data_IF_286590484448
#
_entry.id   IF_286590484448
#
_cell.length_a   1.000
_cell.length_b   1.000
_cell.length_c   1.000
_cell.angle_alpha   90.00
_cell.angle_beta   90.00
_cell.angle_gamma   90.00
#
_symmetry.space_group_name_H-M   'P 1'
#
loop_
_entity.id
_entity.type
_entity.pdbx_description
1 polymer ?
#
# COMPACT_ATOMS: atom_id res chain seq x y z
N UNK A 1 4.94 -27.54 -33.51
CA UNK A 1 4.49 -26.89 -32.93
C UNK A 1 5.22 -26.30 -31.69
N UNK A 2 6.12 -25.45 -31.50
CA UNK A 2 7.27 -24.99 -30.96
C UNK A 2 6.37 -24.65 -29.46
N UNK A 3 6.78 -25.87 -28.23
CA UNK A 3 6.84 -25.06 -26.99
C UNK A 3 7.51 -23.68 -26.78
N UNK A 4 6.75 -23.15 -26.28
CA UNK A 4 7.19 -21.68 -25.46
C UNK A 4 8.42 -22.04 -24.13
N UNK A 5 9.27 -22.29 -24.72
CA UNK A 5 10.46 -22.03 -23.99
C UNK A 5 10.10 -21.58 -22.55
N UNK A 6 10.32 -22.11 -21.45
CA UNK A 6 10.06 -21.62 -19.94
C UNK A 6 11.65 -20.49 -19.51
N UNK A 7 11.34 -19.55 -19.93
CA UNK A 7 12.76 -18.71 -20.30
C UNK A 7 13.07 -17.37 -19.31
N UNK A 8 12.98 -17.82 -17.72
CA UNK A 8 13.83 -17.06 -16.80
C UNK A 8 13.19 -16.00 -16.82
N UNK A 9 12.30 -14.82 -17.14
CA UNK A 9 12.30 -14.26 -16.36
C UNK A 9 10.97 -13.19 -15.87
N UNK A 10 10.18 -13.81 -15.35
CA UNK A 10 9.11 -13.49 -14.21
C UNK A 10 9.26 -12.64 -13.40
N UNK A 11 9.75 -13.78 -12.43
CA UNK A 11 10.19 -13.38 -10.96
C UNK A 11 11.20 -12.33 -10.79
N UNK A 12 12.30 -11.66 -11.13
CA UNK A 12 13.05 -10.85 -11.56
C UNK A 12 12.59 -9.16 -11.53
N UNK A 13 11.28 -9.33 -12.35
CA UNK A 13 10.34 -8.26 -12.94
C UNK A 13 9.42 -8.39 -11.74
N UNK A 14 9.46 -8.74 -10.98
CA UNK A 14 8.43 -8.68 -9.90
C UNK A 14 9.06 -8.54 -8.95
N UNK A 15 9.86 -8.53 -7.99
CA UNK A 15 10.95 -8.09 -7.48
C UNK A 15 10.82 -6.86 -7.49
N UNK A 16 11.61 -6.70 -8.46
CA UNK A 16 12.08 -5.09 -8.86
C UNK A 16 10.81 -4.20 -9.11
N UNK A 17 9.59 -4.70 -9.29
CA UNK A 17 8.09 -3.91 -9.46
C UNK A 17 8.06 -3.96 -7.68
N UNK A 18 8.20 -5.16 -7.27
CA UNK A 18 8.13 -4.79 -5.91
C UNK A 18 8.85 -3.55 -4.85
N UNK A 19 10.22 -3.66 -4.85
CA UNK A 19 11.25 -2.75 -4.74
C UNK A 19 10.80 -1.72 -5.68
N UNK A 20 11.16 -1.03 -6.70
CA UNK A 20 10.20 -0.12 -7.21
C UNK A 20 9.16 0.93 -7.06
N UNK A 21 8.19 -0.40 -6.04
CA UNK A 21 7.00 0.15 -5.20
C UNK A 21 7.18 0.85 -3.87
N UNK A 22 8.25 -0.10 -3.09
CA UNK A 22 8.81 0.74 -1.93
C UNK A 22 9.28 2.10 -2.14
N UNK A 23 10.44 2.10 -3.30
CA UNK A 23 10.82 3.26 -3.41
C UNK A 23 10.13 4.39 -3.59
N UNK A 24 8.95 4.31 -4.94
CA UNK A 24 8.31 4.92 -5.15
C UNK A 24 7.03 5.81 -4.25
N UNK A 25 6.73 4.69 -3.47
CA UNK A 25 5.56 5.14 -2.56
C UNK A 25 6.23 5.96 -1.02
N UNK A 26 7.62 5.35 -0.34
CA UNK A 26 8.46 6.13 0.36
C UNK A 26 9.03 7.95 -0.15
N UNK A 27 9.18 7.81 -1.46
CA UNK A 27 9.25 9.06 -2.20
C UNK A 27 8.13 9.74 -2.24
N UNK A 28 7.35 9.48 -2.42
CA UNK A 28 5.58 10.00 -2.39
C UNK A 28 5.66 10.34 -1.00
N UNK A 29 5.51 9.23 0.34
CA UNK A 29 4.68 9.64 1.16
C UNK A 29 5.83 11.00 2.06
N UNK A 30 7.47 10.82 1.73
CA UNK A 30 8.37 11.77 2.24
C UNK A 30 8.15 13.32 1.30
N UNK A 31 7.74 13.12 0.12
CA UNK A 31 7.31 14.95 -0.22
C UNK A 31 5.83 15.29 0.45
N UNK A 32 4.58 14.21 0.32
CA UNK A 32 3.34 14.92 0.79
C UNK A 32 3.67 15.21 2.13
N UNK A 33 3.87 14.32 3.35
CA UNK A 33 4.43 14.24 4.29
C UNK A 33 5.25 15.53 5.03
N UNK A 34 6.19 16.11 4.30
CA UNK A 34 7.20 17.24 4.21
C UNK A 34 6.33 18.34 4.43
N UNK A 35 5.34 18.69 4.08
CA UNK A 35 4.21 19.50 4.46
C UNK A 35 3.57 20.10 5.41
N UNK A 36 3.64 18.93 6.45
CA UNK A 36 3.62 18.58 7.65
C UNK A 36 4.60 19.19 8.43
N UNK A 37 5.80 19.79 8.47
CA UNK A 37 6.97 20.00 9.17
C UNK A 37 7.76 21.49 8.48
N UNK A 38 6.99 22.65 8.37
CA UNK A 38 7.89 23.38 7.15
C UNK A 38 8.98 24.52 7.14
N UNK A 39 9.84 24.02 8.37
CA UNK A 39 11.51 24.88 8.30
C UNK A 39 12.61 23.93 7.71
N UNK A 40 12.08 22.63 7.59
CA UNK A 40 13.16 21.51 7.02
C UNK A 40 12.72 20.93 6.04
N UNK A 41 12.36 21.61 4.84
CA UNK A 41 11.33 20.51 4.05
C UNK A 41 11.78 19.48 3.22
N UNK A 42 13.32 19.55 3.00
CA UNK A 42 14.04 18.83 2.42
C UNK A 42 14.47 17.54 3.44
N UNK A 43 15.03 17.63 4.10
CA UNK A 43 15.44 16.77 5.15
C UNK A 43 14.34 15.95 5.93
N UNK A 44 13.15 16.90 6.01
CA UNK A 44 12.35 15.75 6.88
C UNK A 44 11.27 15.15 5.39
N UNK A 45 11.36 15.66 3.98
CA UNK A 45 10.67 14.64 3.56
C UNK A 45 11.78 13.55 3.25
N UNK A 46 13.30 14.10 2.91
CA UNK A 46 13.66 12.18 2.91
C UNK A 46 13.46 11.62 4.19
N UNK A 47 13.88 12.17 5.22
CA UNK A 47 13.85 11.11 6.73
C UNK A 47 12.57 10.88 6.92
N UNK A 48 11.46 11.45 6.37
CA UNK A 48 9.67 10.58 6.31
C UNK A 48 9.78 9.28 5.46
N UNK A 49 10.28 10.16 4.52
CA UNK A 49 10.14 9.14 3.19
C UNK A 49 11.32 7.28 3.53
N UNK A 50 12.45 7.85 4.12
CA UNK A 50 13.38 6.83 4.87
C UNK A 50 12.32 5.68 6.06
N UNK A 51 11.78 6.55 6.34
CA UNK A 51 10.96 5.85 7.62
C UNK A 51 10.00 5.08 7.13
N UNK A 52 8.91 5.71 6.26
CA UNK A 52 7.93 4.60 5.31
C UNK A 52 8.35 3.65 4.88
N UNK A 53 9.98 4.09 3.79
CA UNK A 53 9.80 2.73 3.01
C UNK A 53 10.93 1.70 3.96
N UNK A 54 11.45 2.06 5.23
CA UNK A 54 12.13 1.20 6.17
C UNK A 54 11.05 0.53 6.94
N UNK A 55 9.86 1.19 7.31
CA UNK A 55 8.91 0.35 7.83
C UNK A 55 7.39 -0.81 6.81
N UNK A 56 7.68 -0.63 5.69
CA UNK A 56 6.86 -0.85 4.62
C UNK A 56 8.05 -2.04 4.15
N UNK A 57 9.72 -2.03 3.84
CA UNK A 57 9.98 -3.56 3.92
C UNK A 57 10.15 -4.03 5.11
N UNK A 58 10.66 -3.49 6.10
CA UNK A 58 10.66 -4.28 7.47
C UNK A 58 9.02 -4.94 7.54
N UNK A 59 8.24 -4.50 7.34
CA UNK A 59 6.51 -4.74 7.11
C UNK A 59 6.33 -6.03 6.51
N UNK A 60 7.57 -5.75 5.31
CA UNK A 60 7.39 -7.62 4.46
C UNK A 60 8.13 -8.35 4.52
N UNK A 61 8.91 -7.97 5.40
CA UNK A 61 9.98 -9.10 6.85
C UNK A 61 11.31 -9.34 5.87
N UNK A 62 11.78 -8.09 6.00
CA UNK A 62 13.11 -8.09 4.79
C UNK A 62 13.62 -9.54 4.03
N UNK A 63 12.28 -9.73 3.45
CA UNK A 63 12.53 -10.89 2.31
C UNK A 63 12.14 -10.40 1.11
N UNK A 64 11.93 -9.25 0.64
CA UNK A 64 12.08 -8.70 -0.45
C UNK A 64 13.60 -8.50 -0.79
N UNK A 65 14.33 -8.11 -0.02
CA UNK A 65 15.50 -7.75 -0.16
C UNK A 65 16.57 -9.21 -0.08
N UNK A 66 16.17 -10.40 1.03
CA UNK A 66 16.78 -11.41 0.40
C UNK A 66 16.24 -12.14 -0.99
N UNK A 67 15.38 -12.06 -1.16
CA UNK A 67 14.63 -12.38 -2.55
C UNK A 67 15.64 -11.99 -3.68
N UNK A 68 15.92 -10.87 -3.61
CA UNK A 68 16.62 -10.14 -4.06
C UNK A 68 18.11 -10.43 -4.36
N UNK A 69 19.17 -9.70 -3.20
CA UNK A 69 19.75 -10.91 -3.00
C UNK A 69 20.22 -12.45 -3.61
N UNK A 70 19.05 -13.15 -2.99
CA UNK A 70 19.82 -14.79 -2.95
C UNK A 70 19.01 -15.16 -4.32
N UNK A 71 18.56 -14.53 -5.66
CA UNK A 71 18.27 -15.07 -6.62
C UNK A 71 16.99 -16.27 -6.39
N UNK A 72 16.53 -16.53 -5.34
CA UNK A 72 15.37 -17.52 -5.12
C UNK A 72 13.66 -16.95 -4.82
N UNK A 73 12.72 -16.57 -5.69
CA UNK A 73 11.57 -16.49 -5.95
C UNK A 73 11.29 -17.21 -4.47
N UNK A 74 11.09 -18.78 -4.60
CA UNK A 74 10.23 -19.67 -3.39
C UNK A 74 10.67 -19.31 -2.43
N UNK A 75 11.78 -18.68 -2.05
CA UNK A 75 12.21 -18.12 -0.56
C UNK A 75 11.42 -17.21 0.39
N UNK A 76 10.57 -16.39 -0.41
CA UNK A 76 10.43 -15.29 0.24
C UNK A 76 8.97 -14.70 0.22
N UNK A 77 7.70 -15.50 -0.06
CA UNK A 77 6.66 -14.77 0.13
C UNK A 77 6.72 -13.21 0.87
N UNK A 78 6.65 -12.09 0.03
CA UNK A 78 6.92 -11.18 0.72
C UNK A 78 5.45 -10.68 0.77
N UNK A 79 5.09 -10.18 2.37
CA UNK A 79 3.44 -10.33 2.78
C UNK A 79 3.08 -8.33 2.56
N UNK A 80 2.08 -8.44 1.57
CA UNK A 80 1.43 -6.81 1.61
C UNK A 80 1.28 -6.43 2.76
N UNK A 81 0.17 -7.53 3.84
CA UNK A 81 -0.58 -7.27 4.78
C UNK A 81 0.59 -6.54 5.55
N UNK A 82 1.93 -7.31 5.86
CA UNK A 82 2.47 -7.09 6.81
C UNK A 82 3.35 -5.34 6.42
N UNK A 83 3.45 -5.20 5.19
CA UNK A 83 4.09 -4.30 5.23
C UNK A 83 3.17 -2.46 5.29
N UNK A 84 1.73 -2.96 4.70
CA UNK A 84 0.51 -1.90 4.56
C UNK A 84 0.05 -1.23 6.45
N UNK A 85 0.44 -2.96 7.18
CA UNK A 85 0.01 -3.17 8.80
C UNK A 85 1.16 -1.32 8.87
N UNK A 86 2.44 -2.38 8.83
CA UNK A 86 3.43 -1.64 9.33
C UNK A 86 3.89 0.05 9.30
N UNK A 87 3.20 0.03 7.50
CA UNK A 87 3.35 1.72 7.41
C UNK A 87 2.08 2.61 7.88
N UNK A 88 0.70 1.97 8.45
CA UNK A 88 -0.01 2.35 9.19
C UNK A 88 0.35 3.07 10.35
N UNK A 89 0.73 1.63 10.65
CA UNK A 89 1.34 2.14 12.75
C UNK A 89 2.44 3.62 12.34
N UNK A 90 3.27 3.32 11.57
CA UNK A 90 4.36 4.33 11.43
C UNK A 90 3.68 5.69 10.84
N UNK A 91 2.39 5.82 10.04
CA UNK A 91 1.28 6.92 9.81
C UNK A 91 0.89 7.42 11.06
N UNK A 92 0.33 6.49 11.68
CA UNK A 92 -0.28 6.90 13.27
C UNK A 92 1.09 7.42 14.31
N UNK A 93 2.01 6.97 14.41
CA UNK A 93 2.82 7.22 14.82
C UNK A 93 3.40 8.85 14.74
N UNK A 94 3.24 9.22 13.21
CA UNK A 94 3.81 10.23 12.84
C UNK A 94 3.27 11.01 13.04
N UNK A 95 1.81 11.16 12.89
CA UNK A 95 0.93 11.74 13.01
C UNK A 95 0.21 12.40 14.47
N UNK A 96 0.80 11.63 15.26
CA UNK A 96 0.84 11.57 16.90
C UNK A 96 1.81 12.68 17.18
N UNK A 97 2.55 12.32 16.80
CA UNK A 97 4.04 13.58 16.81
C UNK A 97 3.44 14.88 16.51
N UNK A 98 3.32 14.42 15.48
CA UNK A 98 3.17 16.44 14.55
C UNK A 98 2.18 16.97 15.47
N UNK A 99 0.75 15.98 15.53
CA UNK A 99 -0.14 17.06 16.63
C UNK A 99 0.36 17.49 17.95
N UNK A 100 1.31 16.59 18.79
CA UNK A 100 2.03 16.67 20.21
C UNK A 100 2.72 18.19 19.84
N UNK A 101 3.19 18.04 18.46
CA UNK A 101 4.66 19.22 18.45
C UNK A 101 3.88 20.57 17.51
N UNK A 102 2.23 20.57 17.76
CA UNK A 102 1.44 21.46 16.89
C UNK A 102 2.08 21.76 15.61
N UNK A 103 1.87 21.09 14.99
CA UNK A 103 2.50 21.18 13.76
C UNK A 103 0.96 20.31 12.75
N UNK A 104 0.84 21.05 11.85
CA UNK A 104 -0.56 20.45 10.57
C UNK A 104 -0.60 18.90 10.52
N UNK A 105 -0.71 18.20 11.14
CA UNK A 105 -0.85 16.90 11.50
C UNK A 105 -1.39 15.97 9.95
N UNK A 106 -2.51 16.64 9.91
CA UNK A 106 -3.02 16.50 8.58
C UNK A 106 -2.81 15.60 7.49
N UNK A 107 -1.87 16.58 6.91
CA UNK A 107 -0.71 16.58 5.90
C UNK A 107 0.32 15.17 5.82
N UNK A 108 0.26 14.68 7.36
CA UNK A 108 0.95 12.89 7.53
C UNK A 108 0.14 12.15 6.95
N UNK A 109 -1.10 12.25 7.36
CA UNK A 109 -1.93 11.31 7.23
C UNK A 109 -2.71 11.65 5.52
N UNK A 110 -2.97 12.50 4.66
CA UNK A 110 -2.66 12.62 3.20
C UNK A 110 -1.96 11.85 2.64
N UNK A 111 -0.22 12.61 3.00
CA UNK A 111 0.56 11.79 2.36
C UNK A 111 0.61 9.96 2.71
N UNK A 112 0.45 9.93 3.72
CA UNK A 112 -0.34 8.52 4.13
C UNK A 112 -0.92 7.95 2.81
N UNK A 113 -2.19 8.52 2.63
CA UNK A 113 -3.24 8.20 1.56
C UNK A 113 -2.66 8.54 0.60
N UNK A 114 -2.01 9.07 -0.03
CA UNK A 114 -1.61 8.99 -1.15
C UNK A 114 -0.19 8.04 -1.67
N UNK A 115 0.94 7.92 -0.23
CA UNK A 115 1.47 6.88 -0.71
C UNK A 115 1.38 5.48 -0.39
N UNK A 116 -0.02 5.05 0.61
CA UNK A 116 0.22 3.77 0.61
C UNK A 116 -0.77 3.22 -0.72
N UNK A 117 -1.80 4.23 -1.27
CA UNK A 117 -2.09 3.75 -3.01
C UNK A 117 -1.27 3.56 -4.04
N UNK A 118 -0.42 4.11 -3.91
CA UNK A 118 0.84 4.40 -4.94
C UNK A 118 1.73 3.82 -4.71
N UNK A 119 1.93 2.47 -3.94
CA UNK A 119 2.52 1.17 -3.79
C UNK A 119 1.62 0.20 -4.29
N UNK A 120 0.22 0.40 -4.31
CA UNK A 120 -0.50 -0.82 -4.24
C UNK A 120 -0.67 -0.74 -5.49
N UNK A 121 -0.77 0.20 -6.46
CA UNK A 121 -0.80 -0.03 -8.11
C UNK A 121 0.45 -1.14 -8.34
N UNK A 122 1.82 -0.99 -8.67
CA UNK A 122 3.17 -1.41 -8.92
C UNK A 122 2.88 -3.07 -8.41
N UNK A 123 2.48 -3.13 -7.14
CA UNK A 123 2.20 -4.41 -6.88
C UNK A 123 0.89 -4.88 -6.98
N UNK A 124 0.32 -4.84 -7.64
CA UNK A 124 -0.77 -5.20 -8.38
C UNK A 124 -1.03 -5.75 -9.65
N UNK A 125 0.29 -4.55 -10.31
CA UNK A 125 0.77 -4.27 -11.80
C UNK A 125 1.14 -6.05 -11.78
N UNK A 126 2.71 -6.17 -10.90
CA UNK A 126 2.88 -7.19 -11.48
C UNK A 126 2.28 -8.69 -10.99
N UNK A 127 1.33 -8.65 -10.35
CA UNK A 127 0.61 -9.55 -10.04
C UNK A 127 0.13 -10.47 -10.95
N UNK A 128 -0.56 -9.15 -11.40
CA UNK A 128 -1.68 -9.12 -12.98
C UNK A 128 -0.06 -9.62 -14.31
N UNK A 129 1.03 -8.89 -14.11
CA UNK A 129 1.87 -9.81 -15.24
C UNK A 129 2.93 -11.20 -14.84
N UNK A 130 2.67 -11.19 -13.80
CA UNK A 130 3.20 -12.57 -13.61
C UNK A 130 2.10 -13.62 -13.13
N UNK A 131 1.22 -13.29 -13.66
CA UNK A 131 -0.15 -14.55 -12.94
C UNK A 131 -0.44 -14.82 -11.49
N UNK A 132 0.23 -13.96 -10.74
CA UNK A 132 -0.35 -14.93 -9.20
C UNK A 132 -1.03 -13.86 -9.19
N UNK A 133 -1.53 -14.90 -7.87
CA UNK A 133 -2.70 -13.89 -6.81
C UNK A 133 -4.48 -13.89 -7.93
N UNK A 134 -3.82 -15.14 -8.77
CA UNK A 134 -5.37 -15.35 -9.61
C UNK A 134 -7.09 -15.18 -8.97
N UNK A 135 -7.50 -14.65 -9.13
CA UNK A 135 -9.18 -14.72 -8.60
C UNK A 135 -10.22 -14.04 -9.37
N UNK A 136 -10.43 -14.74 -10.29
CA UNK A 136 -11.93 -14.84 -11.22
C UNK A 136 -13.15 -15.45 -10.60
N UNK A 137 -14.10 -14.65 -10.50
CA UNK A 137 -15.28 -14.90 -10.43
C UNK A 137 -16.12 -14.54 -11.57
N UNK A 138 -16.37 -16.38 -11.92
CA UNK A 138 -17.87 -15.66 -13.33
C UNK A 138 -19.05 -15.10 -12.45
N UNK A 139 -20.12 -14.31 -12.98
CA UNK A 139 -20.91 -13.99 -12.83
C UNK A 139 -22.32 -14.57 -13.80
N UNK A 140 -22.55 -16.13 -13.52
CA UNK A 140 -23.35 -16.84 -14.06
C UNK A 140 -24.52 -15.81 -15.48
N UNK A 141 -25.15 -15.14 -14.63
CA UNK A 141 -26.46 -14.29 -14.72
C UNK A 141 -26.03 -13.34 -16.16
N UNK A 142 -24.62 -12.43 -16.01
CA UNK A 142 -24.04 -11.96 -17.44
C UNK A 142 -23.30 -13.07 -18.43
N UNK A 143 -22.69 -13.90 -18.26
CA UNK A 143 -21.97 -14.49 -18.99
C UNK A 143 -20.16 -14.03 -18.62
N UNK A 144 -19.76 -13.10 -18.24
CA UNK A 144 -18.90 -12.01 -17.59
C UNK A 144 -17.95 -12.69 -16.52
N UNK A 145 -16.61 -13.08 -16.94
CA UNK A 145 -16.01 -13.46 -15.73
C UNK A 145 -15.21 -12.15 -15.67
N UNK A 146 -14.54 -11.94 -13.93
CA UNK A 146 -14.25 -10.70 -13.31
C UNK A 146 -13.07 -10.91 -12.74
N UNK A 147 -12.01 -10.75 -13.43
CA UNK A 147 -10.63 -10.68 -12.63
C UNK A 147 -10.52 -9.94 -11.38
N UNK A 148 -10.84 -10.32 -9.93
CA UNK A 148 -10.51 -9.57 -9.13
C UNK A 148 -9.00 -8.67 -8.88
N UNK A 149 -8.33 -8.27 -9.53
CA UNK A 149 -7.02 -7.84 -10.01
C UNK A 149 -7.06 -6.82 -10.58
N UNK A 150 -7.58 -6.99 -11.63
CA UNK A 150 -8.03 -5.54 -12.73
C UNK A 150 -9.07 -4.71 -11.80
N UNK A 151 -9.87 -5.29 -10.85
CA UNK A 151 -11.27 -4.38 -10.24
C UNK A 151 -9.74 -4.08 -9.17
N UNK A 152 -9.37 -4.41 -8.44
CA UNK A 152 -8.64 -3.77 -7.50
C UNK A 152 -7.31 -2.43 -7.76
N UNK A 153 -7.14 -2.96 -9.16
CA UNK A 153 -5.85 -1.74 -9.39
C UNK A 153 -7.09 -0.55 -10.01
N UNK A 154 -8.23 -1.31 -11.13
CA UNK A 154 -9.05 0.29 -11.19
C UNK A 154 -9.29 1.15 -9.92
N UNK A 155 -10.08 0.50 -9.02
CA UNK A 155 -10.60 0.83 -7.87
C UNK A 155 -9.54 1.93 -7.06
N UNK A 156 -8.65 1.52 -7.02
CA UNK A 156 -7.34 2.37 -6.58
C UNK A 156 -6.79 3.29 -7.29
N UNK A 157 -6.74 3.33 -8.77
CA UNK A 157 -6.54 4.45 -9.41
C UNK A 157 -7.34 5.66 -9.18
N UNK A 158 -8.80 5.26 -9.19
CA UNK A 158 -9.92 6.35 -9.13
C UNK A 158 -9.93 6.91 -7.43
N UNK A 159 -9.23 5.57 -6.25
CA UNK A 159 -9.02 6.87 -4.62
C UNK A 159 -7.80 7.56 -4.85
N UNK A 160 -7.03 7.31 -5.60
CA UNK A 160 -5.40 8.11 -6.35
C UNK A 160 -6.01 9.39 -6.56
N UNK A 161 -6.85 9.33 -7.84
CA UNK A 161 -7.46 10.43 -8.34
C UNK A 161 -8.58 11.14 -7.53
N UNK A 162 -9.22 10.74 -6.85
CA UNK A 162 -10.50 10.82 -5.55
C UNK A 162 -8.74 12.05 -4.69
N UNK A 163 -8.35 11.00 -3.76
CA UNK A 163 -7.52 11.62 -3.21
C UNK A 163 -6.54 12.80 -3.96
N UNK A 164 -5.78 12.93 -4.41
CA UNK A 164 -5.32 14.08 -5.53
C UNK A 164 -6.12 15.33 -5.45
N UNK A 165 -7.05 15.32 -6.33
CA UNK A 165 -8.34 16.47 -6.56
C UNK A 165 -9.07 17.13 -4.99
N UNK A 166 -8.48 16.03 -3.68
CA UNK A 166 -9.17 17.08 -2.41
C UNK A 166 -7.84 17.18 -1.97
N UNK A 167 -6.47 16.90 -2.24
CA UNK A 167 -5.45 17.27 -1.44
C UNK A 167 -5.08 18.71 -1.26
N UNK A 168 -5.31 19.08 -1.73
CA UNK A 168 -4.93 20.85 -1.79
C UNK A 168 -6.47 21.59 -1.07
N UNK A 169 -7.03 21.40 -1.38
CA UNK A 169 -8.65 22.39 -0.87
C UNK A 169 -9.17 21.86 0.60
N UNK A 170 -9.22 20.31 0.60
CA UNK A 170 -10.04 19.39 1.24
C UNK A 170 -8.97 17.95 2.03
N UNK A 171 -7.88 18.75 2.60
CA UNK A 171 -6.72 17.67 3.09
C UNK A 171 -7.55 16.71 3.99
N UNK A 172 -8.55 17.30 5.03
CA UNK A 172 -9.56 15.88 5.45
C UNK A 172 -10.45 15.14 4.33
N UNK A 173 -10.80 15.67 3.67
CA UNK A 173 -11.41 14.69 2.70
C UNK A 173 -10.92 13.54 1.75
N UNK A 174 -9.22 14.28 1.68
CA UNK A 174 -8.37 13.72 0.78
C UNK A 174 -8.00 12.56 1.74
N UNK A 175 -7.34 12.95 2.76
CA UNK A 175 -7.01 11.89 3.66
C UNK A 175 -8.47 10.48 3.93
N UNK A 176 -9.50 11.10 4.54
CA UNK A 176 -10.32 10.07 4.67
C UNK A 176 -10.84 8.99 3.75
N UNK A 177 -10.84 9.78 1.70
CA UNK A 177 -11.09 9.38 0.75
C UNK A 177 -10.26 8.63 0.31
N UNK A 178 -8.95 8.53 0.76
CA UNK A 178 -7.54 7.76 0.66
C UNK A 178 -7.21 6.76 1.55
N UNK A 179 -7.69 6.77 2.53
CA UNK A 179 -7.41 5.79 3.63
C UNK A 179 -8.73 4.96 3.40
N UNK A 180 -9.84 5.32 3.36
CA UNK A 180 -10.92 4.62 3.62
C UNK A 180 -11.13 4.02 2.04
N UNK A 181 -10.65 5.26 0.87
CA UNK A 181 -10.92 4.00 -0.44
C UNK A 181 -9.55 2.86 -0.42
N UNK A 182 -8.82 3.07 0.30
CA UNK A 182 -7.84 1.73 0.22
C UNK A 182 -8.23 0.37 1.13
N UNK A 183 -8.65 0.85 2.67
CA UNK A 183 -9.30 0.32 3.73
C UNK A 183 -10.43 -0.89 3.01
N UNK A 184 -11.05 -0.02 1.86
CA UNK A 184 -12.68 -0.85 1.10
C UNK A 184 -12.16 -1.74 -0.09
N UNK A 185 -11.05 -1.34 -0.55
CA UNK A 185 -10.02 -2.23 -1.80
C UNK A 185 -9.79 -3.46 -0.62
N UNK A 186 -8.91 -3.32 0.31
CA UNK A 186 -8.57 -4.40 1.23
C UNK A 186 -9.66 -5.36 1.21
N UNK A 187 -10.80 -4.98 2.37
CA UNK A 187 -11.90 -5.46 2.40
C UNK A 187 -12.26 -6.50 1.33
N UNK A 188 -12.68 -5.93 0.37
CA UNK A 188 -13.00 -6.15 -0.80
C UNK A 188 -12.39 -7.24 -1.09
N UNK A 189 -11.16 -7.14 -1.42
CA UNK A 189 -10.11 -8.48 -1.62
C UNK A 189 -10.16 -9.74 -0.70
N UNK A 190 -9.86 -9.54 0.39
CA UNK A 190 -10.26 -10.05 1.65
C UNK A 190 -11.50 -11.01 1.63
N UNK A 191 -12.55 -10.69 1.40
CA UNK A 191 -13.72 -11.34 1.58
C UNK A 191 -13.64 -12.46 0.06
N UNK A 192 -13.32 -11.55 -0.93
CA UNK A 192 -13.27 -12.37 -2.16
C UNK A 192 -12.53 -13.75 -2.16
N UNK A 193 -11.40 -13.57 -2.08
CA UNK A 193 -10.15 -14.57 -1.42
C UNK A 193 -10.73 -15.68 -0.88
N UNK A 194 -11.33 -15.43 0.37
CA UNK A 194 -11.56 -16.01 1.64
C UNK A 194 -10.50 -16.35 2.53
N UNK A 195 -9.75 -14.85 2.39
CA UNK A 195 -8.33 -14.48 3.38
C UNK A 195 -8.56 -13.90 4.57
N UNK A 196 -10.13 -13.90 5.60
CA UNK A 196 -10.46 -12.78 6.23
C UNK A 196 -9.27 -13.39 7.31
N UNK A 197 -8.42 -12.45 8.03
CA UNK A 197 -8.28 -12.30 9.63
C UNK A 197 -8.82 -10.70 9.78
N UNK A 198 -8.88 -10.77 11.55
CA UNK A 198 -8.92 -9.13 11.86
C UNK A 198 -7.75 -9.10 12.49
N UNK A 199 -6.71 -9.77 11.95
CA UNK A 199 -4.81 -10.23 13.16
C UNK A 199 -4.45 -8.97 13.51
N UNK A 200 -4.82 -8.94 14.73
CA UNK A 200 -3.19 -8.34 15.27
C UNK A 200 -2.38 -9.55 15.49
N UNK A 201 -0.86 -9.52 16.40
CA UNK A 201 0.10 -9.90 15.34
C UNK A 201 -0.12 -11.57 15.54
N UNK A 202 0.69 -12.07 14.69
CA UNK A 202 1.48 -11.86 13.89
C UNK A 202 1.39 -11.29 12.44
N UNK A 203 2.46 -9.70 12.34
CA UNK A 203 2.04 -9.09 10.90
C UNK A 203 2.04 -9.45 9.45
N UNK A 204 2.83 -11.00 9.90
CA UNK A 204 2.67 -11.67 8.31
C UNK A 204 1.48 -12.39 7.81
N UNK A 205 0.22 -12.22 8.25
CA UNK A 205 -0.83 -13.54 8.25
C UNK A 205 -1.81 -12.27 7.34
N UNK A 206 -2.66 -12.91 6.16
CA UNK A 206 -3.36 -12.29 5.37
C UNK A 206 -4.17 -11.52 6.36
N UNK A 207 -4.71 -10.49 6.23
CA UNK A 207 -5.67 -9.34 6.63
C UNK A 207 -4.99 -8.63 7.88
N UNK A 208 -3.56 -8.75 8.71
CA UNK A 208 -2.90 -8.25 9.60
C UNK A 208 -2.70 -6.55 8.94
N UNK A 209 -3.12 -6.25 7.81
CA UNK A 209 -3.23 -4.67 7.89
C UNK A 209 -4.39 -4.02 7.91
N UNK A 210 -5.90 -4.65 8.65
CA UNK A 210 -6.79 -4.27 8.08
C UNK A 210 -7.38 -3.35 9.95
N UNK A 211 -6.73 -3.99 10.73
CA UNK A 211 -7.01 -3.08 12.49
C UNK A 211 -5.85 -1.93 12.38
N UNK A 212 -4.78 -2.10 11.70
CA UNK A 212 -4.24 -0.22 11.64
C UNK A 212 -4.69 0.27 11.00
N UNK A 213 -5.23 -0.14 9.46
CA UNK A 213 -5.80 1.01 8.56
C UNK A 213 -6.97 1.08 9.09
N UNK A 214 -8.32 0.69 9.80
CA UNK A 214 -9.44 1.09 10.59
C UNK A 214 -8.80 2.17 11.74
N UNK A 215 -7.74 2.25 12.78
CA UNK A 215 -7.78 2.67 13.36
C UNK A 215 -7.10 4.23 12.45
N UNK A 216 -6.28 4.67 11.95
CA UNK A 216 -5.90 4.83 10.98
C UNK A 216 -7.02 5.93 10.30
N UNK A 217 -8.20 5.51 9.60
CA UNK A 217 -9.37 5.51 8.75
C UNK A 217 -10.47 6.71 10.06
N UNK A 218 -10.19 5.95 11.04
CA UNK A 218 -11.40 6.31 12.09
C UNK A 218 -10.62 7.58 12.74
N UNK A 219 -9.51 7.54 12.63
CA UNK A 219 -8.37 9.10 13.07
C UNK A 219 -8.60 10.19 12.13
N UNK A 220 -8.54 9.61 10.42
CA UNK A 220 -8.61 10.83 9.90
C UNK A 220 -10.26 11.57 9.72
N UNK A 221 -11.28 10.39 10.32
CA UNK A 221 -12.47 10.90 9.93
C UNK A 221 -13.04 11.81 11.63
N UNK A 222 -12.49 11.43 12.45
CA UNK A 222 -12.65 12.37 13.62
C UNK A 222 -11.48 13.49 13.85
N UNK A 223 -10.58 13.69 12.80
CA UNK A 223 -9.86 15.21 12.65
C UNK A 223 -10.14 16.28 12.02
N UNK A 224 -11.26 15.45 10.69
CA UNK A 224 -12.22 16.31 10.28
C UNK A 224 -12.94 17.41 11.31
#
# INVERSE_FOLDING_TARGET
METISAGIRPERLVFALRLASAVASSAAFGLAAAAAFPPWSLWSAVGLGFLFGTAFVGGTGYRILIAVASLKSDTAPASWSGAAAASALLALALWFIARWLGGPAIYVLVGYAIAINLAYLPVKGSCLAAGCCRSVRRIDGLGISLDLRQIEFGATLLVIAATLALATSFPVLAAVAGILGHLAVRLVSRRWRDRWSWGWPPLRQPGAELAPLAVLAIIAALVA
#
